data_IF_118215660516
#
_entry.id   IF_118215660516
#
_cell.length_a   1.000
_cell.length_b   1.000
_cell.length_c   1.000
_cell.angle_alpha   90.00
_cell.angle_beta   90.00
_cell.angle_gamma   90.00
#
_symmetry.space_group_name_H-M   'P 1'
#
loop_
_entity.id
_entity.type
_entity.pdbx_description
1 polymer ?
#
# COMPACT_ATOMS: atom_id res chain seq x y z
N UNK A 1 -30.30 25.43 -17.44
CA UNK A 1 -28.91 24.67 -16.93
C UNK A 1 -29.03 24.78 -15.24
N UNK A 2 -29.49 26.27 -14.97
CA UNK A 2 -29.36 26.42 -13.30
C UNK A 2 -30.22 25.45 -12.60
N UNK A 3 -31.32 25.12 -13.16
CA UNK A 3 -32.42 24.13 -12.72
C UNK A 3 -32.38 22.96 -12.16
N UNK A 4 -31.16 22.00 -13.17
CA UNK A 4 -30.51 20.94 -12.69
C UNK A 4 -29.72 21.34 -11.69
N UNK A 5 -28.62 21.56 -11.65
CA UNK A 5 -27.74 22.27 -10.22
C UNK A 5 -28.44 22.56 -9.10
N UNK A 6 -30.00 23.61 -8.87
CA UNK A 6 -30.42 23.47 -7.79
C UNK A 6 -31.03 22.30 -7.37
N UNK A 7 -31.83 21.17 -8.40
CA UNK A 7 -31.88 19.82 -7.83
C UNK A 7 -31.13 18.97 -7.32
N UNK A 8 -29.86 18.98 -8.20
CA UNK A 8 -28.76 18.07 -7.35
C UNK A 8 -28.19 18.80 -6.14
N UNK A 9 -27.61 19.65 -5.91
CA UNK A 9 -27.74 20.75 -4.66
C UNK A 9 -28.76 20.10 -3.22
N UNK A 10 -30.05 20.45 -3.49
CA UNK A 10 -30.60 19.46 -2.96
C UNK A 10 -31.12 18.33 -2.72
N UNK A 11 -30.61 17.20 -3.16
CA UNK A 11 -30.74 16.40 -3.44
C UNK A 11 -29.84 15.84 -2.37
N UNK A 12 -28.44 16.69 -2.72
CA UNK A 12 -26.79 16.43 -1.49
C UNK A 12 -27.07 16.44 -0.43
N UNK A 13 -27.94 17.45 -0.18
CA UNK A 13 -27.87 18.65 1.06
C UNK A 13 -28.67 17.09 1.79
N UNK A 14 -30.04 16.28 0.95
CA UNK A 14 -30.76 15.41 2.09
C UNK A 14 -30.01 13.69 2.39
N UNK A 15 -28.36 13.64 1.57
CA UNK A 15 -28.20 12.43 1.34
C UNK A 15 -26.98 12.91 2.21
N UNK A 16 -26.83 13.83 3.35
CA UNK A 16 -25.56 14.53 3.66
C UNK A 16 -25.26 13.68 5.56
N UNK A 17 -26.57 13.13 5.47
CA UNK A 17 -26.22 12.14 6.67
C UNK A 17 -25.75 11.00 6.52
N UNK A 18 -25.81 10.50 5.57
CA UNK A 18 -25.89 8.91 4.91
C UNK A 18 -23.83 9.34 4.53
N UNK A 19 -23.62 10.32 4.04
CA UNK A 19 -22.34 10.48 3.70
C UNK A 19 -21.60 10.22 4.80
N UNK A 20 -22.37 11.03 5.99
CA UNK A 20 -21.33 11.15 7.23
C UNK A 20 -21.18 9.81 7.72
N UNK A 21 -21.93 9.47 7.79
CA UNK A 21 -22.14 8.15 8.31
C UNK A 21 -21.50 6.59 7.85
N UNK A 22 -20.98 6.82 6.57
CA UNK A 22 -19.96 6.09 5.50
C UNK A 22 -18.63 7.04 5.63
N UNK A 23 -18.41 7.84 6.00
CA UNK A 23 -17.37 8.54 6.33
C UNK A 23 -16.68 8.16 7.60
N UNK A 24 -17.58 8.15 8.75
CA UNK A 24 -17.25 7.66 10.13
C UNK A 24 -17.12 6.14 10.14
N UNK A 25 -17.74 4.85 9.35
CA UNK A 25 -17.40 3.98 9.21
C UNK A 25 -15.89 3.58 8.71
N UNK A 26 -15.93 4.20 7.55
CA UNK A 26 -14.10 4.22 6.79
C UNK A 26 -13.49 4.34 7.26
N UNK A 27 -13.51 5.33 8.11
CA UNK A 27 -12.29 6.25 8.81
C UNK A 27 -12.29 4.60 10.04
N UNK A 28 -13.27 4.73 10.64
CA UNK A 28 -12.38 3.81 11.39
C UNK A 28 -11.74 2.33 11.25
N UNK A 29 -12.71 2.21 10.15
CA UNK A 29 -12.22 0.77 9.41
C UNK A 29 -10.73 0.95 9.62
N UNK A 30 -10.64 2.48 8.25
CA UNK A 30 -8.95 2.50 8.25
C UNK A 30 -8.23 2.28 9.27
N UNK A 31 -8.82 2.92 10.40
CA UNK A 31 -7.87 2.86 11.35
C UNK A 31 -6.87 1.84 11.98
N UNK A 32 -8.32 0.84 12.29
CA UNK A 32 -8.45 -0.88 12.37
C UNK A 32 -7.48 -1.02 11.68
N UNK A 33 -7.46 -1.46 10.13
CA UNK A 33 -6.37 -1.93 9.33
C UNK A 33 -5.54 -1.41 8.96
N UNK A 34 -5.08 0.03 9.27
CA UNK A 34 -3.84 0.64 9.30
C UNK A 34 -2.82 0.00 10.51
N UNK A 35 -4.01 -0.17 11.68
CA UNK A 35 -3.05 -0.76 13.01
C UNK A 35 -2.90 -2.24 12.95
N UNK A 36 -3.23 -2.65 12.10
CA UNK A 36 -3.71 -4.65 11.74
C UNK A 36 -2.40 -4.84 10.90
N UNK A 37 -2.42 -3.96 10.09
CA UNK A 37 -1.66 -3.87 8.69
C UNK A 37 -0.26 -3.39 8.30
N UNK A 38 0.15 -2.63 9.81
CA UNK A 38 0.98 -1.88 9.69
C UNK A 38 2.59 -2.89 9.43
N UNK A 39 2.82 -2.70 8.46
CA UNK A 39 4.45 -3.58 8.62
C UNK A 39 4.37 -5.15 7.89
N UNK A 40 2.99 -5.63 7.77
CA UNK A 40 3.03 -6.61 7.52
C UNK A 40 2.62 -6.96 6.02
N UNK A 41 2.57 -6.16 5.24
CA UNK A 41 2.72 -6.23 3.45
C UNK A 41 4.18 -5.82 3.04
N UNK A 42 4.57 -4.97 3.73
CA UNK A 42 6.07 -4.86 3.62
C UNK A 42 6.90 -6.05 3.76
N UNK A 43 6.52 -7.13 3.84
CA UNK A 43 7.21 -8.40 4.12
C UNK A 43 7.82 -9.02 2.65
N UNK A 44 8.88 -8.47 2.50
CA UNK A 44 9.50 -9.38 1.35
C UNK A 44 9.70 -10.89 1.90
N UNK A 45 9.94 -11.65 0.83
CA UNK A 45 11.29 -12.65 1.03
C UNK A 45 12.51 -12.87 0.68
N UNK A 46 13.61 -12.46 0.98
CA UNK A 46 14.80 -12.32 0.97
C UNK A 46 15.13 -13.78 1.04
N UNK A 47 16.01 -13.98 0.09
CA UNK A 47 17.35 -15.25 0.26
C UNK A 47 17.85 -15.57 1.10
N UNK A 48 18.02 -15.87 2.22
CA UNK A 48 18.88 -15.84 3.06
C UNK A 48 19.23 -17.68 3.50
N UNK A 49 20.37 -18.44 3.93
CA UNK A 49 21.84 -17.86 3.42
C UNK A 49 22.19 -17.31 2.06
N UNK A 50 23.12 -16.65 1.83
CA UNK A 50 23.29 -16.37 0.86
C UNK A 50 24.47 -17.65 0.46
N UNK A 51 24.43 -18.43 -0.83
CA UNK A 51 25.77 -19.17 -0.75
C UNK A 51 26.82 -18.60 -1.54
N UNK A 52 27.54 -18.47 -1.03
CA UNK A 52 29.06 -17.75 -1.08
C UNK A 52 29.56 -19.16 -2.07
N UNK A 53 28.89 -19.99 -1.34
CA UNK A 53 30.02 -20.92 -2.45
C UNK A 53 29.97 -20.88 -4.19
N UNK A 54 28.90 -19.78 -4.63
CA UNK A 54 28.75 -19.54 -6.09
C UNK A 54 29.57 -18.23 -6.19
N UNK A 55 30.01 -17.27 -5.53
CA UNK A 55 30.42 -16.58 -5.81
C UNK A 55 31.78 -16.07 -6.70
N UNK A 56 32.43 -17.41 -6.78
CA UNK A 56 33.94 -17.86 -7.01
C UNK A 56 33.42 -17.44 -9.12
N UNK A 57 34.01 -16.32 -9.50
CA UNK A 57 34.31 -16.33 -10.75
C UNK A 57 35.43 -15.68 -10.84
N UNK A 58 36.61 -17.24 -11.09
CA UNK A 58 38.08 -17.24 -11.36
C UNK A 58 38.13 -15.93 -12.19
N UNK A 59 37.27 -15.75 -13.43
CA UNK A 59 37.58 -14.55 -14.34
C UNK A 59 35.93 -14.25 -14.83
N UNK A 60 35.32 -13.50 -14.29
CA UNK A 60 34.45 -12.34 -14.64
C UNK A 60 33.11 -13.23 -14.49
N UNK A 61 32.40 -12.02 -13.88
CA UNK A 61 31.06 -11.62 -13.74
C UNK A 61 29.52 -12.47 -12.71
N UNK A 62 29.37 -11.66 -11.48
CA UNK A 62 28.73 -11.43 -10.33
C UNK A 62 28.59 -11.77 -9.50
N UNK A 63 29.92 -11.24 -8.89
CA UNK A 63 29.78 -11.72 -7.28
C UNK A 63 28.47 -10.84 -6.28
N UNK A 64 28.15 -10.94 -5.25
CA UNK A 64 26.81 -10.54 -4.46
C UNK A 64 26.68 -9.56 -4.58
N UNK A 65 25.33 -9.12 -5.78
CA UNK A 65 24.87 -7.97 -5.55
C UNK A 65 24.41 -7.51 -4.32
N UNK A 66 24.72 -5.87 -3.54
CA UNK A 66 23.82 -5.58 -2.61
C UNK A 66 23.26 -4.42 -3.15
N UNK A 67 23.44 -4.49 -4.17
CA UNK A 67 21.97 -3.37 -4.56
C UNK A 67 20.93 -3.73 -4.48
N UNK A 68 20.75 -5.36 -5.40
CA UNK A 68 19.59 -5.81 -5.94
C UNK A 68 19.52 -6.73 -4.53
N UNK A 69 20.05 -7.19 -3.18
CA UNK A 69 19.64 -7.73 -2.10
C UNK A 69 18.95 -6.42 -1.04
N UNK A 70 19.64 -5.20 -1.20
CA UNK A 70 19.02 -4.09 -0.41
C UNK A 70 17.71 -3.23 -0.77
N UNK A 71 17.82 -3.50 -2.86
CA UNK A 71 16.24 -3.12 -2.79
C UNK A 71 15.44 -4.54 -2.85
N UNK A 72 15.75 -5.40 -2.33
CA UNK A 72 14.73 -6.74 -1.92
C UNK A 72 14.83 -6.41 -0.45
N UNK A 73 14.94 -5.81 -0.08
CA UNK A 73 14.64 -5.67 1.50
C UNK A 73 13.92 -4.58 2.01
#
# INVERSE_FOLDING_TARGET
>A
LKTIVGALVQSVKKLSDVMILTVFCLSVFALIGLQLFMGNLRNKCVVWPIDLNETYLENGTKGFDWEEYSNNM
#
